data_IF_569040091836
#
_entry.id   IF_569040091836
#
_cell.length_a   1.000
_cell.length_b   1.000
_cell.length_c   1.000
_cell.angle_alpha   90.00
_cell.angle_beta   90.00
_cell.angle_gamma   90.00
#
_symmetry.space_group_name_H-M   'P 1'
#
loop_
_entity.id
_entity.type
_entity.pdbx_description
1 polymer ?
#
# COMPACT_ATOMS: atom_id res chain seq x y z
N UNK A 1 -0.29 16.85 -6.35
CA UNK A 1 -1.51 16.23 -7.06
C UNK A 1 -1.70 14.68 -5.63
N UNK A 2 -2.92 14.94 -5.67
CA UNK A 2 -3.71 14.10 -4.09
C UNK A 2 -4.64 12.97 -5.07
N UNK A 3 -4.14 11.18 -4.41
CA UNK A 3 -5.58 10.83 -4.56
C UNK A 3 -5.73 9.77 -3.21
N UNK A 4 -6.86 9.74 -3.90
CA UNK A 4 -7.75 8.20 -2.34
C UNK A 4 -7.28 7.04 -3.04
N UNK A 5 -6.72 6.29 -2.34
CA UNK A 5 -6.18 4.90 -2.33
C UNK A 5 -6.51 4.17 -0.95
N UNK A 6 -6.63 2.18 -1.44
CA UNK A 6 -6.91 1.71 -0.70
C UNK A 6 -5.15 1.39 -0.44
N UNK A 7 -5.26 0.87 0.65
CA UNK A 7 -3.99 1.18 1.85
C UNK A 7 -3.44 -0.55 2.47
N UNK A 8 -2.57 -0.90 2.17
CA UNK A 8 -2.20 -2.18 2.92
C UNK A 8 -0.58 -1.76 3.28
N UNK A 9 -0.74 -2.05 4.85
CA UNK A 9 0.26 -2.25 5.82
C UNK A 9 1.39 -2.89 5.66
N UNK A 10 2.57 -2.71 5.41
CA UNK A 10 3.60 -3.67 5.20
C UNK A 10 3.93 -4.08 6.48
N UNK A 11 4.86 -5.23 7.25
CA UNK A 11 5.39 -5.40 8.37
C UNK A 11 6.79 -5.75 8.00
N UNK A 12 7.67 -6.04 7.12
CA UNK A 12 9.00 -6.66 6.65
C UNK A 12 9.60 -6.10 5.44
N UNK A 13 8.93 -5.09 4.78
CA UNK A 13 8.98 -5.01 3.40
C UNK A 13 8.94 -3.50 3.48
N UNK A 14 9.97 -3.14 2.55
CA UNK A 14 9.68 -1.04 2.07
C UNK A 14 10.07 -1.58 0.89
N UNK A 15 8.76 -0.57 0.11
CA UNK A 15 8.98 -0.51 -1.36
C UNK A 15 8.88 0.99 -2.05
N UNK A 16 10.40 1.07 -2.95
CA UNK A 16 10.78 1.70 -3.52
C UNK A 16 10.22 2.22 -4.43
N UNK A 17 9.99 3.84 -5.35
CA UNK A 17 9.92 3.99 -6.78
C UNK A 17 10.53 3.22 -7.54
N UNK A 18 9.76 2.42 -8.66
CA UNK A 18 10.86 1.60 -9.64
C UNK A 18 11.40 0.15 -9.34
N UNK A 19 11.05 0.23 -7.91
CA UNK A 19 10.74 -1.39 -7.37
C UNK A 19 9.94 -2.21 -7.87
N UNK A 20 9.92 -3.87 -8.22
CA UNK A 20 9.38 -4.67 -9.10
C UNK A 20 9.27 -6.00 -7.23
N UNK A 21 8.44 -5.83 -6.58
CA UNK A 21 8.30 -7.23 -5.86
C UNK A 21 7.60 -7.55 -5.45
N UNK A 22 7.67 -8.63 -5.15
CA UNK A 22 6.32 -9.90 -4.90
C UNK A 22 6.20 -10.02 -3.14
N UNK A 23 5.00 -9.97 -2.98
CA UNK A 23 5.00 -10.38 -1.55
C UNK A 23 3.71 -10.56 -1.52
N UNK A 24 3.03 -11.51 -0.22
CA UNK A 24 2.01 -12.72 0.53
C UNK A 24 0.85 -11.37 1.20
N UNK A 25 -0.19 -11.35 0.80
CA UNK A 25 -0.98 -10.87 1.62
C UNK A 25 -1.75 -11.47 2.39
N UNK A 26 -2.03 -12.17 3.58
CA UNK A 26 -2.85 -12.70 4.09
C UNK A 26 -4.06 -12.41 5.51
N UNK A 27 -3.82 -11.00 5.97
CA UNK A 27 -5.22 -10.35 6.62
C UNK A 27 -5.99 -9.80 5.93
N UNK A 28 -7.20 -10.16 6.44
CA UNK A 28 -8.35 -9.64 5.71
C UNK A 28 -8.86 -8.83 5.42
N UNK A 29 -7.84 -7.53 5.94
CA UNK A 29 -8.69 -5.95 5.65
C UNK A 29 -7.63 -5.96 4.43
N UNK A 30 -6.33 -6.14 4.59
CA UNK A 30 -5.42 -6.42 3.21
C UNK A 30 -5.91 -6.65 1.83
N UNK A 31 -6.80 -8.32 1.84
CA UNK A 31 -7.33 -8.99 1.13
C UNK A 31 -8.47 -7.47 0.74
N UNK A 32 -9.24 -7.10 1.60
CA UNK A 32 -10.43 -6.83 0.62
C UNK A 32 -10.10 -5.40 0.41
N UNK A 33 -8.78 -4.54 0.99
CA UNK A 33 -8.39 -3.34 -0.29
C UNK A 33 -7.70 -3.69 -1.28
N UNK A 34 -6.91 -4.96 -1.85
CA UNK A 34 -6.30 -5.51 -2.94
C UNK A 34 -7.41 -5.69 -3.87
N UNK A 35 -8.50 -6.37 -3.59
CA UNK A 35 -9.86 -6.48 -3.96
C UNK A 35 -10.23 -4.93 -4.47
N UNK A 36 -10.41 -4.49 -3.48
CA UNK A 36 -10.88 -2.55 -4.07
C UNK A 36 -10.01 -2.19 -5.06
N UNK A 37 -8.86 -2.14 -5.01
CA UNK A 37 -7.76 -2.06 -5.68
C UNK A 37 -7.99 -2.49 -7.26
N UNK A 38 -8.51 -3.91 -7.53
CA UNK A 38 -8.02 -4.44 -9.15
C UNK A 38 -9.61 -3.71 -9.10
N UNK A 39 -10.54 -3.68 -8.82
CA UNK A 39 -11.75 -3.24 -9.64
C UNK A 39 -11.61 -1.95 -10.05
N UNK A 40 -10.84 -0.94 -9.24
CA UNK A 40 -10.20 0.33 -9.45
C UNK A 40 -9.48 1.10 -10.00
N UNK A 41 -8.54 0.49 -10.95
CA UNK A 41 -7.26 0.57 -11.68
C UNK A 41 -6.12 0.56 -11.21
N UNK A 42 -6.10 -0.87 -9.94
CA UNK A 42 -5.01 -1.43 -9.35
C UNK A 42 -3.68 -0.66 -9.08
N UNK A 43 -4.20 0.74 -8.76
CA UNK A 43 -3.30 1.40 -7.78
C UNK A 43 -3.75 1.42 -5.98
N UNK A 44 -2.57 0.90 -5.83
CA UNK A 44 -2.19 0.72 -4.14
C UNK A 44 -1.38 1.62 -3.48
N UNK A 45 -1.25 2.15 -2.26
CA UNK A 45 -0.45 2.71 -1.30
C UNK A 45 0.24 1.32 -0.26
N UNK A 46 0.94 1.34 -0.43
CA UNK A 46 2.13 0.46 0.55
C UNK A 46 2.93 1.58 1.67
N UNK A 47 2.60 0.78 2.73
CA UNK A 47 3.56 1.97 3.94
C UNK A 47 3.40 0.65 5.07
N UNK A 48 4.54 0.85 5.19
CA UNK A 48 5.48 0.18 6.50
C UNK A 48 4.84 0.56 7.74
N UNK A 49 4.06 -0.67 8.55
CA UNK A 49 3.81 -0.53 9.98
C UNK A 49 4.73 0.04 11.30
N UNK A 50 4.77 0.70 11.80
CA UNK A 50 5.88 0.91 12.98
C UNK A 50 6.55 -0.10 13.90
N UNK A 51 4.89 -1.15 14.29
CA UNK A 51 5.60 -2.36 14.96
C UNK A 51 4.79 -3.52 14.16
N UNK A 52 5.97 -4.33 13.19
CA UNK A 52 5.80 -5.28 12.18
C UNK A 52 4.75 -6.45 13.17
N UNK A 53 4.89 -6.51 14.42
CA UNK A 53 4.48 -7.60 14.98
C UNK A 53 2.55 -7.43 14.88
N UNK A 54 2.40 -6.37 15.08
CA UNK A 54 1.20 -5.97 15.08
C UNK A 54 -0.08 -6.50 13.51
N UNK A 55 -1.01 -7.27 14.13
CA UNK A 55 -1.73 -8.09 13.28
C UNK A 55 -2.69 -6.94 12.69
N UNK A 56 -3.57 -5.74 13.51
CA UNK A 56 -3.94 -4.66 13.01
C UNK A 56 -3.60 -3.67 12.85
N UNK A 57 -2.70 -3.26 12.52
CA UNK A 57 -2.34 -1.52 13.33
C UNK A 57 -3.13 -0.56 12.35
N UNK A 58 -3.48 0.63 13.74
CA UNK A 58 -4.32 1.54 13.74
C UNK A 58 -3.13 2.21 12.97
N UNK A 59 -3.96 3.62 12.33
CA UNK A 59 -3.93 4.53 11.27
C UNK A 59 -2.13 5.08 12.14
N UNK A 60 -2.47 5.62 13.17
CA UNK A 60 -1.25 5.99 14.37
C UNK A 60 0.11 5.12 14.59
N UNK A 61 -0.03 3.54 13.64
CA UNK A 61 0.72 2.81 13.83
C UNK A 61 1.38 2.71 12.21
N UNK A 62 1.34 3.34 11.46
CA UNK A 62 1.23 3.41 10.51
C UNK A 62 2.72 4.32 9.83
N UNK A 63 3.58 4.15 9.34
CA UNK A 63 4.09 5.64 8.84
C UNK A 63 3.55 6.14 7.79
N UNK A 64 3.68 7.55 7.68
CA UNK A 64 2.70 8.34 6.93
C UNK A 64 3.58 8.61 5.36
N UNK A 65 4.63 8.17 5.40
CA UNK A 65 5.10 7.99 4.11
C UNK A 65 4.98 6.45 3.32
N UNK A 66 4.90 6.36 2.21
CA UNK A 66 4.79 5.23 1.76
C UNK A 66 4.91 5.22 0.04
N UNK A 67 4.55 4.06 -0.70
CA UNK A 67 4.64 4.01 -1.74
C UNK A 67 3.15 3.69 -2.73
N UNK A 68 2.96 4.48 -3.77
CA UNK A 68 1.71 4.30 -4.93
C UNK A 68 2.62 3.33 -5.64
N UNK A 69 1.54 1.82 -6.06
CA UNK A 69 1.94 1.15 -6.21
C UNK A 69 0.93 0.49 -7.23
N UNK A 70 1.28 0.45 -8.38
CA UNK A 70 0.54 -0.88 -9.65
C UNK A 70 0.70 -1.85 -8.98
N UNK A 71 -0.40 -2.61 -9.51
CA UNK A 71 -0.32 -4.17 -9.22
C UNK A 71 -0.84 -4.92 -10.90
N UNK A 72 0.96 -5.26 -10.93
CA UNK A 72 0.79 -6.40 -12.51
C UNK A 72 0.61 -7.57 -12.18
N UNK A 73 0.60 -7.96 -10.88
CA UNK A 73 -0.41 -9.27 -11.41
C UNK A 73 -0.46 -10.16 -9.73
N UNK A 74 -1.66 -10.88 -9.39
CA UNK A 74 -2.29 -11.32 -8.52
C UNK A 74 -2.14 -13.01 -8.39
N UNK A 75 -2.18 -13.61 -7.14
CA UNK A 75 -2.61 -14.82 -7.53
C UNK A 75 -3.24 -15.65 -6.04
N UNK A 76 -4.20 -16.05 -6.42
CA UNK A 76 -4.93 -16.59 -5.21
C UNK A 76 -3.75 -17.97 -4.82
N UNK A 77 -3.95 -18.58 -3.56
CA UNK A 77 -3.17 -19.71 -2.54
C UNK A 77 -3.92 -20.11 -2.08
N UNK A 78 -3.54 -21.29 -2.01
CA UNK A 78 -4.75 -22.34 -1.78
C UNK A 78 -4.94 -22.24 -0.24
N UNK A 79 -4.34 -21.96 0.56
CA UNK A 79 -3.95 -21.07 2.28
C UNK A 79 -5.42 -20.15 1.89
N UNK A 80 -5.80 -19.41 1.14
CA UNK A 80 -6.30 -18.49 1.22
C UNK A 80 -5.74 -16.88 1.72
N UNK A 81 -4.67 -17.12 1.57
CA UNK A 81 -3.28 -15.95 0.92
C UNK A 81 -3.45 -15.18 -0.50
N UNK A 82 -3.38 -14.49 -0.68
CA UNK A 82 -2.63 -13.83 -1.94
C UNK A 82 -1.54 -13.60 -2.45
N UNK A 83 -0.94 -13.64 -3.52
CA UNK A 83 0.45 -13.70 -3.75
C UNK A 83 0.17 -12.47 -4.86
N UNK A 84 0.95 -11.43 -4.55
CA UNK A 84 1.08 -10.16 -5.55
C UNK A 84 2.21 -9.78 -5.83
N UNK A 85 2.18 -9.36 -7.34
CA UNK A 85 3.48 -8.39 -7.62
C UNK A 85 3.41 -7.12 -7.75
N UNK A 86 4.23 -6.56 -7.38
CA UNK A 86 3.66 -4.72 -7.10
C UNK A 86 4.60 -4.39 -8.44
N UNK A 87 4.47 -2.92 -8.83
CA UNK A 87 5.50 -1.67 -9.17
C UNK A 87 5.31 -0.60 -8.57
N UNK A 88 6.55 -0.41 -7.88
CA UNK A 88 6.33 1.13 -7.07
C UNK A 88 6.19 1.95 -8.24
N UNK A 89 5.56 3.19 -8.17
CA UNK A 89 5.26 4.36 -9.24
C UNK A 89 6.19 5.20 -8.89
N UNK A 90 5.13 5.77 -7.26
CA UNK A 90 5.82 7.24 -6.96
C UNK A 90 5.93 7.29 -5.11
N UNK A 91 6.63 7.79 -4.39
CA UNK A 91 6.73 8.21 -2.92
C UNK A 91 5.38 9.23 -3.05
N UNK A 92 4.91 9.13 -1.50
CA UNK A 92 3.75 9.82 -1.33
C UNK A 92 3.29 9.72 0.24
N UNK A 93 2.21 10.71 0.88
CA UNK A 93 2.45 11.13 2.03
C UNK A 93 0.89 11.07 2.36
N UNK A 94 0.68 10.11 3.19
CA UNK A 94 -0.61 9.96 3.60
C UNK A 94 -1.41 11.15 4.32
N UNK A 95 -1.73 11.50 3.85
CA UNK A 95 -2.86 13.08 4.51
C UNK A 95 -3.79 12.79 5.02
N UNK A 96 -4.89 11.63 5.25
CA UNK A 96 -6.04 11.05 6.03
C UNK A 96 -5.95 9.60 5.76
N UNK A 97 -6.22 8.83 7.32
CA UNK A 97 -6.72 7.67 6.87
C UNK A 97 -8.26 7.28 7.48
N UNK A 98 -9.12 6.96 5.75
CA UNK A 98 -10.56 6.58 6.41
C UNK A 98 -10.64 4.71 6.58
N UNK A 99 -11.22 4.75 7.38
CA UNK A 99 -11.58 2.90 7.64
C UNK A 99 -13.01 2.95 7.12
N UNK A 100 -12.91 2.24 5.44
CA UNK A 100 -14.38 2.08 5.49
C UNK A 100 -14.38 0.35 4.50
N UNK A 101 -15.57 -0.30 4.71
CA UNK A 101 -15.65 -1.68 4.59
C UNK A 101 -14.64 -2.51 4.46
N UNK A 102 -14.25 -2.28 6.25
CA UNK A 102 -13.35 -3.32 6.73
C UNK A 102 -11.94 -2.85 6.17
N UNK A 103 -11.65 -2.18 5.52
CA UNK A 103 -10.27 -1.57 4.99
C UNK A 103 -9.37 -0.35 4.92
N UNK A 104 -8.84 0.13 5.10
CA UNK A 104 -8.34 1.67 5.21
C UNK A 104 -8.01 1.86 3.70
N UNK A 105 -8.58 3.16 3.61
CA UNK A 105 -8.37 4.37 2.15
C UNK A 105 -7.36 5.42 2.74
N UNK A 106 -6.68 5.77 1.93
CA UNK A 106 -5.78 6.69 2.48
C UNK A 106 -5.54 7.65 1.47
N UNK A 107 -6.05 9.24 1.43
CA UNK A 107 -6.39 10.45 1.18
C UNK A 107 -4.29 10.59 1.16
N UNK A 108 -3.54 10.24 -0.54
CA UNK A 108 -2.27 10.24 -0.77
C UNK A 108 -1.89 11.71 -1.27
N UNK A 109 -0.83 12.55 -0.60
CA UNK A 109 -0.11 13.28 -1.84
C UNK A 109 1.19 12.95 -2.07
N UNK A 110 1.19 12.98 -3.80
CA UNK A 110 1.74 12.79 -4.41
C UNK A 110 3.54 13.37 -4.02
N UNK A 111 4.64 12.67 -3.84
CA UNK A 111 5.45 13.66 -3.37
C UNK A 111 6.77 14.30 -4.98
N UNK A 112 6.94 15.12 -5.07
CA UNK A 112 7.49 15.54 -6.79
C UNK A 112 9.00 14.88 -6.26
N UNK A 113 9.74 14.34 -7.85
CA UNK A 113 10.69 13.34 -7.91
C UNK A 113 11.48 14.84 -7.94
N UNK A 114 10.96 15.58 -8.29
CA UNK A 114 12.06 16.98 -8.62
C UNK A 114 12.62 17.17 -7.49
N UNK A 115 11.99 17.14 -6.06
CA UNK A 115 12.73 17.39 -4.91
C UNK A 115 13.94 16.45 -4.31
N UNK A 116 14.22 15.76 -5.40
CA UNK A 116 15.22 14.84 -5.15
C UNK A 116 16.73 15.27 -5.87
N UNK A 117 16.29 15.89 -6.75
CA UNK A 117 17.36 16.31 -8.30
C UNK A 117 18.28 17.42 -7.47
N UNK A 118 17.55 18.22 -6.53
CA UNK A 118 18.22 19.68 -6.10
C UNK A 118 19.25 19.64 -4.56
N UNK A 119 19.31 18.62 -4.95
CA UNK A 119 20.37 18.03 -3.82
C UNK A 119 21.73 18.61 -3.99
#
# INVERSE_FOLDING_TARGET
MIETLPMVPLRDVVVFPHMMIPFVIGRASSIKALEHALVKGKRIFLSAQHDASRDAPGPDEIHTLGTICNIVQHLNLPDGNVKVLVEGLDRGRALEFKEEQGFFKVVVKLIPRLSLIHI
#
